data_IF_867548238410
#
_entry.id   IF_867548238410
#
_cell.length_a   1.000
_cell.length_b   1.000
_cell.length_c   1.000
_cell.angle_alpha   90.00
_cell.angle_beta   90.00
_cell.angle_gamma   90.00
#
_symmetry.space_group_name_H-M   'P 1'
#
loop_
_entity.id
_entity.type
_entity.pdbx_description
1 polymer ?
#
# COMPACT_ATOMS: atom_id res chain seq x y z
N UNK A 1 -21.56 -10.47 -14.48
CA UNK A 1 -21.53 -9.22 -15.34
C UNK A 1 -22.39 -7.86 -14.49
N UNK A 2 -22.02 -7.36 -13.63
CA UNK A 2 -22.46 -6.05 -13.91
C UNK A 2 -21.97 -5.38 -14.27
N UNK A 3 -22.66 -4.15 -14.96
CA UNK A 3 -22.69 -3.30 -16.27
C UNK A 3 -23.36 -2.30 -15.97
N UNK A 4 -23.17 -1.05 -16.07
CA UNK A 4 -24.03 -0.14 -16.66
C UNK A 4 -24.31 0.70 -18.15
N UNK A 5 -25.10 0.51 -17.78
CA UNK A 5 -26.16 1.25 -19.50
C UNK A 5 -25.51 2.79 -19.74
N UNK A 6 -24.59 3.14 -20.26
CA UNK A 6 -23.84 4.57 -20.59
C UNK A 6 -24.28 5.30 -21.17
N UNK A 7 -24.56 6.17 -19.97
CA UNK A 7 -25.12 7.90 -20.53
C UNK A 7 -24.35 8.56 -21.07
N UNK A 8 -25.00 9.65 -22.07
CA UNK A 8 -23.79 10.70 -22.58
C UNK A 8 -23.98 11.86 -22.07
N UNK A 9 -23.04 12.69 -21.64
CA UNK A 9 -22.97 13.79 -20.84
C UNK A 9 -21.88 14.71 -22.00
N UNK A 10 -22.44 15.77 -22.95
CA UNK A 10 -21.42 16.56 -23.87
C UNK A 10 -20.40 16.72 -22.90
N UNK A 11 -18.73 16.94 -23.53
CA UNK A 11 -18.19 17.58 -22.78
C UNK A 11 -17.68 19.39 -23.16
N UNK A 12 -17.68 19.49 -22.49
CA UNK A 12 -17.05 21.09 -22.46
C UNK A 12 -15.43 21.25 -22.83
N UNK A 13 -14.94 20.54 -22.88
CA UNK A 13 -13.22 19.93 -23.20
C UNK A 13 -13.19 19.99 -24.86
N UNK A 14 -13.07 20.31 -25.38
CA UNK A 14 -13.15 20.40 -27.21
C UNK A 14 -12.63 19.13 -27.47
N UNK A 15 -10.99 18.95 -26.87
CA UNK A 15 -10.02 17.86 -26.76
C UNK A 15 -11.07 16.15 -26.58
N UNK A 16 -11.94 16.57 -25.78
CA UNK A 16 -13.08 14.90 -25.34
C UNK A 16 -14.20 15.03 -26.13
N UNK A 17 -15.02 15.98 -26.52
CA UNK A 17 -15.92 15.66 -27.48
C UNK A 17 -16.38 15.11 -28.55
N UNK A 18 -17.32 14.80 -28.31
CA UNK A 18 -17.61 13.64 -29.60
C UNK A 18 -16.75 11.92 -29.25
N UNK A 19 -16.08 11.80 -28.14
CA UNK A 19 -15.46 10.76 -27.55
C UNK A 19 -16.45 10.07 -26.36
N UNK A 20 -17.70 8.55 -27.51
CA UNK A 20 -17.91 8.44 -26.01
C UNK A 20 -17.63 7.63 -25.03
N UNK A 21 -16.32 7.49 -25.25
CA UNK A 21 -15.93 6.81 -23.70
C UNK A 21 -15.62 7.55 -22.65
N UNK A 22 -15.48 8.96 -23.00
CA UNK A 22 -15.15 9.94 -21.89
C UNK A 22 -16.50 10.62 -21.46
N UNK A 23 -17.33 10.53 -22.49
CA UNK A 23 -18.67 11.64 -22.31
C UNK A 23 -19.91 11.11 -21.64
N UNK A 24 -19.70 9.02 -21.15
CA UNK A 24 -20.40 8.28 -20.30
C UNK A 24 -19.65 8.04 -18.99
N UNK A 25 -18.23 8.93 -18.99
CA UNK A 25 -17.60 8.48 -17.50
C UNK A 25 -18.71 9.86 -16.97
N UNK A 26 -18.25 9.71 -15.29
CA UNK A 26 -19.27 10.45 -14.07
C UNK A 26 -18.09 12.18 -14.40
N UNK A 27 -19.17 12.58 -14.08
CA UNK A 27 -18.70 14.22 -13.75
C UNK A 27 -17.66 14.28 -12.58
N UNK A 28 -16.65 15.33 -12.43
CA UNK A 28 -15.61 15.23 -11.58
C UNK A 28 -16.74 15.43 -10.52
N UNK A 29 -16.57 15.34 -9.40
CA UNK A 29 -17.21 15.60 -8.17
C UNK A 29 -16.40 16.99 -7.65
N UNK A 30 -17.10 17.66 -6.80
CA UNK A 30 -16.65 18.29 -5.85
C UNK A 30 -16.21 18.09 -4.64
N UNK A 31 -15.35 18.68 -3.80
CA UNK A 31 -14.35 17.64 -2.65
C UNK A 31 -15.87 17.69 -1.83
N UNK A 32 -16.98 18.29 -1.74
CA UNK A 32 -18.15 17.88 -0.87
C UNK A 32 -18.36 16.55 -1.20
N UNK A 33 -19.07 17.07 -2.29
CA UNK A 33 -20.00 15.63 -2.98
C UNK A 33 -19.31 14.19 -2.87
N UNK A 34 -17.62 14.47 -3.61
CA UNK A 34 -16.59 13.34 -3.03
C UNK A 34 -16.41 13.00 -1.80
N UNK A 35 -16.21 13.42 -0.56
CA UNK A 35 -16.42 12.92 0.63
C UNK A 35 -17.53 12.32 1.24
N UNK A 36 -19.06 13.03 0.67
CA UNK A 36 -19.94 11.97 0.84
C UNK A 36 -20.21 10.77 0.29
N UNK A 37 -19.66 10.69 -1.25
CA UNK A 37 -19.56 9.17 -1.89
C UNK A 37 -18.84 8.21 -0.66
N UNK A 38 -17.97 8.68 -0.44
CA UNK A 38 -16.99 7.93 -0.20
C UNK A 38 -16.51 7.85 1.10
N UNK A 39 -16.79 8.37 1.73
CA UNK A 39 -17.01 8.23 3.43
C UNK A 39 -17.43 6.83 3.82
N UNK A 40 -17.27 5.72 4.88
CA UNK A 40 -17.64 4.96 5.57
C UNK A 40 -17.40 4.72 6.81
N UNK A 41 -17.73 6.16 7.85
CA UNK A 41 -17.14 6.23 8.90
C UNK A 41 -18.25 5.03 9.77
N UNK A 42 -17.47 4.40 11.09
CA UNK A 42 -18.00 3.53 11.95
C UNK A 42 -18.73 4.21 13.49
N UNK A 43 -19.96 4.81 13.24
CA UNK A 43 -20.80 4.85 14.83
C UNK A 43 -20.39 3.92 16.04
N UNK A 44 -20.30 4.59 16.90
CA UNK A 44 -20.70 3.92 18.17
C UNK A 44 -22.43 3.81 18.23
N UNK A 45 -22.26 2.31 18.92
CA UNK A 45 -23.68 1.78 18.62
C UNK A 45 -24.75 3.16 19.79
N UNK A 46 -25.86 3.38 19.13
CA UNK A 46 -26.92 3.59 20.32
C UNK A 46 -27.15 3.08 21.27
N UNK A 47 -27.62 1.73 21.37
CA UNK A 47 -27.46 0.40 22.39
C UNK A 47 -26.23 0.28 22.96
N UNK A 48 -24.95 1.21 23.07
CA UNK A 48 -23.76 0.12 23.40
C UNK A 48 -24.04 -0.05 24.66
N UNK A 49 -24.98 0.53 25.81
CA UNK A 49 -25.39 -0.02 27.37
C UNK A 49 -25.51 -1.67 27.31
N UNK A 50 -26.62 -2.06 26.45
CA UNK A 50 -27.47 -3.08 26.26
C UNK A 50 -26.44 -4.49 25.37
N UNK A 51 -25.47 -4.29 24.76
CA UNK A 51 -24.30 -4.90 24.30
C UNK A 51 -23.40 -5.29 25.38
N UNK A 52 -23.93 -7.04 25.11
CA UNK A 52 -22.16 -7.84 25.79
C UNK A 52 -21.14 -7.26 25.73
N UNK A 53 -19.95 -7.64 26.78
CA UNK A 53 -19.00 -7.55 26.72
C UNK A 53 -18.13 -7.91 24.92
N UNK A 54 -18.99 -9.74 24.74
CA UNK A 54 -18.08 -9.98 23.51
C UNK A 54 -18.74 -9.56 22.41
N UNK A 55 -19.88 -8.93 22.29
CA UNK A 55 -20.80 -8.11 21.07
C UNK A 55 -19.88 -6.51 20.61
N UNK A 56 -19.25 -5.82 21.67
CA UNK A 56 -18.37 -4.61 21.62
C UNK A 56 -17.26 -4.78 21.24
N UNK A 57 -16.16 -5.91 21.95
CA UNK A 57 -15.22 -6.61 21.47
C UNK A 57 -15.25 -6.42 19.81
N UNK A 58 -16.46 -7.17 19.55
CA UNK A 58 -16.52 -7.85 18.09
C UNK A 58 -16.35 -6.57 17.25
N UNK A 59 -17.51 -5.67 17.79
CA UNK A 59 -17.80 -4.40 17.33
C UNK A 59 -16.23 -3.10 17.46
N UNK A 60 -15.55 -3.03 17.87
CA UNK A 60 -14.27 -2.69 18.31
C UNK A 60 -13.21 -2.88 17.27
N UNK A 61 -13.41 -4.07 16.19
CA UNK A 61 -12.58 -3.89 14.98
C UNK A 61 -13.50 -2.82 13.67
N UNK A 62 -14.62 -2.78 14.24
CA UNK A 62 -15.19 -2.31 13.17
C UNK A 62 -14.37 -1.18 11.94
N UNK A 63 -13.51 0.09 13.22
CA UNK A 63 -12.82 1.05 13.13
C UNK A 63 -11.84 0.56 12.10
N UNK A 64 -11.29 -0.31 11.74
CA UNK A 64 -9.88 -0.84 10.86
C UNK A 64 -10.89 -0.77 9.54
N UNK A 65 -12.39 -0.79 9.36
CA UNK A 65 -12.52 -1.08 8.19
C UNK A 65 -13.48 -0.02 7.62
N UNK A 66 -13.06 0.94 8.74
CA UNK A 66 -13.73 2.34 8.44
C UNK A 66 -12.43 3.26 7.18
N UNK A 67 -13.32 4.25 6.61
CA UNK A 67 -13.00 5.29 5.60
C UNK A 67 -13.51 6.76 6.10
N UNK A 68 -12.24 7.44 6.87
CA UNK A 68 -12.09 8.23 6.92
C UNK A 68 -11.77 9.59 5.75
N UNK A 69 -12.00 9.96 4.63
CA UNK A 69 -11.19 10.63 3.72
C UNK A 69 -10.42 12.08 4.02
N UNK A 70 -9.30 12.08 3.29
CA UNK A 70 -8.80 13.23 3.98
C UNK A 70 -8.00 13.86 2.71
N UNK A 71 -8.04 14.97 2.24
CA UNK A 71 -7.26 16.19 1.42
C UNK A 71 -6.86 14.91 0.01
N UNK A 72 -5.88 14.20 0.61
CA UNK A 72 -5.38 13.16 -0.55
C UNK A 72 -5.89 12.41 -0.78
N UNK A 73 -6.99 11.59 -0.37
CA UNK A 73 -7.90 11.29 -1.28
C UNK A 73 -8.75 12.50 -2.60
N UNK A 74 -9.31 13.05 -2.24
CA UNK A 74 -9.44 14.21 -3.74
C UNK A 74 -8.42 14.00 -4.69
N UNK A 75 -7.31 14.75 -4.27
CA UNK A 75 -6.44 14.88 -4.95
C UNK A 75 -5.55 13.26 -6.12
N UNK A 76 -5.75 12.63 -4.95
CA UNK A 76 -5.84 11.10 -6.48
C UNK A 76 -6.91 11.08 -7.10
N UNK A 77 -8.20 11.30 -7.15
CA UNK A 77 -9.51 11.03 -7.27
C UNK A 77 -9.24 12.29 -8.05
N UNK A 78 -8.89 13.26 -8.28
CA UNK A 78 -8.51 14.24 -9.15
C UNK A 78 -7.97 13.62 -10.27
N UNK A 79 -6.44 13.45 -10.23
CA UNK A 79 -5.41 12.75 -10.91
C UNK A 79 -5.85 11.52 -11.49
N UNK A 80 -6.73 10.80 -11.15
CA UNK A 80 -7.38 9.67 -11.52
C UNK A 80 -8.13 9.76 -12.73
N UNK A 81 -9.01 10.62 -12.29
CA UNK A 81 -9.54 10.76 -13.71
C UNK A 81 -9.11 11.58 -14.53
N UNK A 82 -8.04 12.86 -14.11
CA UNK A 82 -7.62 13.02 -15.58
C UNK A 82 -6.45 12.04 -16.58
N UNK A 83 -6.09 11.50 -15.76
CA UNK A 83 -5.34 9.88 -16.30
C UNK A 83 -6.13 9.16 -17.46
N UNK A 84 -7.08 9.19 -16.93
CA UNK A 84 -8.46 8.00 -17.87
C UNK A 84 -8.86 8.88 -18.86
N UNK A 85 -8.79 10.09 -18.46
CA UNK A 85 -9.69 11.18 -19.41
C UNK A 85 -8.61 11.07 -20.61
N UNK A 86 -7.29 11.80 -20.23
CA UNK A 86 -6.30 11.92 -21.47
C UNK A 86 -5.70 10.92 -22.12
N UNK A 87 -6.05 9.60 -21.55
CA UNK A 87 -5.93 8.61 -21.93
C UNK A 87 -6.66 8.07 -22.78
N UNK A 88 -8.07 8.18 -23.21
CA UNK A 88 -9.03 7.92 -23.71
C UNK A 88 -9.26 8.72 -25.07
N UNK A 89 -8.59 9.96 -24.45
CA UNK A 89 -9.14 11.18 -25.60
C UNK A 89 -8.48 10.78 -27.20
N UNK A 90 -7.01 10.58 -27.20
CA UNK A 90 -6.60 10.12 -28.01
C UNK A 90 -6.86 8.52 -28.31
N UNK A 91 -7.99 7.50 -27.90
CA UNK A 91 -8.56 6.85 -28.00
C UNK A 91 -9.75 6.09 -28.45
N UNK A 92 -10.55 7.75 -29.30
CA UNK A 92 -11.82 7.61 -29.35
C UNK A 92 -12.11 6.67 -29.95
N UNK A 93 -13.33 5.12 -30.18
CA UNK A 93 -13.37 4.22 -30.88
C UNK A 93 -14.61 4.98 -32.37
N UNK A 94 -14.80 6.01 -32.31
CA UNK A 94 -15.13 6.18 -33.87
C UNK A 94 -14.44 6.52 -34.68
N UNK A 95 -13.08 7.02 -34.43
CA UNK A 95 -11.94 7.86 -34.69
C UNK A 95 -11.41 6.57 -36.06
N UNK A 96 -11.43 6.94 -36.92
CA UNK A 96 -10.56 6.14 -38.08
C UNK A 96 -9.24 5.66 -37.82
N UNK A 97 -8.34 6.90 -37.85
CA UNK A 97 -7.08 6.94 -36.74
C UNK A 97 -6.84 5.75 -35.78
N UNK A 98 -7.94 5.32 -34.86
CA UNK A 98 -7.94 4.47 -33.71
C UNK A 98 -7.74 2.90 -34.67
N UNK A 99 -8.85 2.87 -35.62
CA UNK A 99 -9.14 1.72 -36.24
C UNK A 99 -7.77 1.51 -36.56
N UNK A 100 -6.90 2.35 -37.42
CA UNK A 100 -5.94 1.85 -38.38
C UNK A 100 -4.75 1.82 -37.12
N UNK A 101 -4.53 2.02 -35.91
CA UNK A 101 -3.97 2.08 -35.30
C UNK A 101 -4.17 0.67 -34.63
N UNK A 102 -5.29 0.24 -34.40
CA UNK A 102 -5.67 -1.38 -33.85
C UNK A 102 -5.68 -2.35 -34.48
N UNK A 103 -5.38 -2.22 -36.01
CA UNK A 103 -4.77 -2.90 -36.71
C UNK A 103 -3.69 -2.96 -36.65
N UNK A 104 -2.94 -2.16 -36.84
CA UNK A 104 -1.21 -1.98 -36.56
C UNK A 104 -0.58 -2.76 -35.90
N UNK A 105 -1.19 -2.37 -34.63
CA UNK A 105 -0.93 -2.89 -33.32
C UNK A 105 -0.74 -4.83 -33.28
N UNK A 106 -2.50 -5.22 -33.63
CA UNK A 106 -2.73 -6.40 -34.01
C UNK A 106 -1.30 -7.19 -35.07
N UNK A 107 -1.68 -6.45 -36.44
CA UNK A 107 -0.46 -6.81 -37.17
C UNK A 107 1.00 -6.81 -37.01
N UNK A 108 1.51 -6.18 -35.98
CA UNK A 108 2.92 -5.77 -35.34
C UNK A 108 3.26 -4.93 -36.14
N UNK A 109 2.89 -4.47 -37.24
CA UNK A 109 3.32 -3.53 -38.50
C UNK A 109 3.34 -1.56 -37.19
N UNK A 110 2.89 -1.57 -36.15
CA UNK A 110 2.84 -0.39 -35.51
C UNK A 110 4.26 -0.19 -35.20
N UNK A 111 4.24 1.11 -35.90
CA UNK A 111 5.80 1.97 -35.37
C UNK A 111 5.72 3.03 -34.21
N UNK A 112 6.48 2.77 -33.31
CA UNK A 112 6.30 4.37 -32.05
C UNK A 112 6.40 5.22 -32.14
N UNK A 113 5.33 6.40 -32.04
CA UNK A 113 5.70 7.07 -32.20
C UNK A 113 5.78 8.05 -31.00
N UNK A 114 6.00 9.30 -30.71
CA UNK A 114 6.29 10.44 -29.72
C UNK A 114 5.27 10.11 -28.48
N UNK A 115 3.82 9.76 -29.22
CA UNK A 115 3.19 9.98 -27.93
C UNK A 115 3.36 8.80 -27.00
N UNK A 116 3.01 8.80 -25.35
CA UNK A 116 3.07 7.98 -24.63
C UNK A 116 1.92 8.42 -23.77
N UNK A 117 1.13 7.46 -23.06
CA UNK A 117 0.06 6.97 -22.43
C UNK A 117 0.12 8.21 -20.69
N UNK A 118 -0.35 8.35 -20.52
CA UNK A 118 0.10 9.25 -18.92
C UNK A 118 0.21 7.87 -17.90
N UNK A 119 0.76 7.68 -17.04
CA UNK A 119 1.44 7.08 -16.14
C UNK A 119 1.34 7.67 -14.51
N UNK A 120 0.73 7.50 -13.61
CA UNK A 120 0.69 7.93 -12.53
C UNK A 120 1.33 6.58 -11.32
N UNK A 121 2.41 7.50 -10.70
CA UNK A 121 2.90 6.29 -9.40
C UNK A 121 3.00 6.58 -8.08
N UNK A 122 1.87 6.49 -7.37
CA UNK A 122 1.15 6.63 -5.92
C UNK A 122 1.85 5.92 -5.20
N UNK A 123 2.99 6.43 -4.49
CA UNK A 123 4.06 5.71 -3.82
C UNK A 123 3.47 5.97 -2.36
N UNK A 124 4.08 5.65 -0.87
CA UNK A 124 4.11 6.14 0.32
C UNK A 124 3.81 5.13 1.39
N UNK A 125 4.31 5.65 2.80
CA UNK A 125 4.90 4.74 4.04
C UNK A 125 3.88 3.97 3.57
N UNK A 126 3.86 2.47 4.64
CA UNK A 126 3.17 1.39 4.24
C UNK A 126 2.14 1.94 5.49
N UNK A 127 0.49 1.48 5.50
CA UNK A 127 -0.65 2.05 6.62
C UNK A 127 -1.18 3.04 6.44
N UNK A 128 -0.35 3.77 5.26
CA UNK A 128 -1.00 5.15 5.53
C UNK A 128 -2.76 5.05 4.09
N UNK A 129 -2.87 3.49 3.59
CA UNK A 129 -4.15 3.51 3.38
C UNK A 129 -4.08 4.10 1.62
N UNK A 130 -3.08 3.93 1.33
CA UNK A 130 -2.73 3.81 -0.28
C UNK A 130 -4.06 2.97 -1.04
N UNK A 131 -4.13 1.98 -0.77
CA UNK A 131 -5.35 0.88 -1.73
C UNK A 131 -6.22 1.06 -1.27
N UNK A 132 -7.16 1.74 -0.08
CA UNK A 132 -8.28 2.10 0.62
C UNK A 132 -8.37 3.40 -0.12
N UNK A 133 -7.38 4.40 -0.60
CA UNK A 133 -7.72 5.39 -1.35
C UNK A 133 -8.76 5.04 -2.82
N UNK A 134 -7.56 4.17 -3.36
CA UNK A 134 -7.79 3.56 -4.96
C UNK A 134 -9.11 3.13 -4.71
N UNK A 135 -9.55 1.96 -3.85
CA UNK A 135 -10.84 1.13 -3.70
C UNK A 135 -12.09 2.55 -3.60
N UNK A 136 -12.14 3.31 -2.65
CA UNK A 136 -12.54 4.50 -2.54
C UNK A 136 -12.75 5.33 -3.69
N UNK A 137 -11.66 6.06 -4.51
CA UNK A 137 -12.18 6.44 -6.04
C UNK A 137 -12.49 5.30 -7.23
N UNK A 138 -12.21 4.15 -6.64
CA UNK A 138 -13.28 3.28 -7.71
C UNK A 138 -14.81 3.11 -7.79
N UNK A 139 -15.14 3.29 -6.46
CA UNK A 139 -16.78 3.10 -5.87
C UNK A 139 -17.51 4.22 -6.62
N UNK A 140 -16.89 5.42 -7.22
CA UNK A 140 -17.44 6.20 -7.81
C UNK A 140 -17.35 6.36 -9.44
N UNK A 141 -16.58 5.07 -9.78
CA UNK A 141 -17.02 5.28 -11.06
C UNK A 141 -16.94 3.44 -11.66
N UNK A 142 -18.02 3.37 -12.26
CA UNK A 142 -18.26 2.00 -12.87
C UNK A 142 -17.37 1.90 -13.65
N UNK A 143 -16.65 0.35 -13.45
CA UNK A 143 -15.72 -0.69 -13.78
C UNK A 143 -16.21 -0.94 -15.33
N UNK A 144 -17.60 -1.02 -15.77
CA UNK A 144 -17.86 -1.43 -17.03
C UNK A 144 -18.49 -0.52 -17.52
N UNK A 145 -18.77 -0.13 -18.38
CA UNK A 145 -20.19 0.71 -19.63
C UNK A 145 -20.44 -0.26 -20.74
N UNK A 146 -21.70 -0.24 -21.11
CA UNK A 146 -22.21 -0.76 -21.89
C UNK A 146 -23.01 0.07 -23.00
N UNK A 147 -22.49 0.24 -24.25
CA UNK A 147 -22.93 1.57 -25.32
C UNK A 147 -23.93 0.83 -26.26
N UNK A 148 -25.14 0.29 -25.08
CA UNK A 148 -25.82 -0.30 -26.05
C UNK A 148 -27.15 0.37 -27.07
N UNK A 149 -27.16 2.18 -26.60
CA UNK A 149 -28.03 3.28 -26.95
C UNK A 149 -27.14 4.11 -27.99
N UNK A 150 -25.48 3.67 -28.01
CA UNK A 150 -25.51 4.79 -28.49
C UNK A 150 -25.50 4.12 -30.24
N UNK A 151 -26.01 5.53 -31.28
CA UNK A 151 -25.95 5.31 -32.58
C UNK A 151 -24.85 4.66 -33.09
N UNK A 152 -24.01 5.33 -33.31
CA UNK A 152 -22.80 4.93 -34.16
C UNK A 152 -21.53 3.46 -33.58
N UNK A 153 -22.66 3.00 -32.05
CA UNK A 153 -21.73 2.13 -32.04
C UNK A 153 -22.32 0.73 -31.94
N UNK A 154 -22.54 -0.56 -31.99
CA UNK A 154 -22.61 -2.06 -31.74
C UNK A 154 -23.18 -1.38 -30.60
N UNK A 155 -24.62 -2.59 -30.46
CA UNK A 155 -25.41 -2.40 -29.48
C UNK A 155 -24.54 -3.40 -28.32
N UNK A 156 -23.85 -4.52 -28.61
CA UNK A 156 -22.90 -5.05 -27.61
C UNK A 156 -21.73 -4.59 -27.19
N UNK A 157 -21.18 -3.33 -28.01
CA UNK A 157 -19.57 -2.65 -27.15
C UNK A 157 -20.07 -2.58 -25.98
N UNK A 158 -18.92 -2.95 -25.28
CA UNK A 158 -18.97 -2.70 -23.71
C UNK A 158 -17.41 -1.93 -24.27
N UNK A 159 -17.41 -1.30 -22.67
CA UNK A 159 -15.78 -0.17 -22.57
C UNK A 159 -15.62 -0.87 -21.09
N UNK A 160 -13.93 -1.49 -20.60
CA UNK A 160 -13.57 -1.68 -19.72
C UNK A 160 -13.10 -0.07 -19.23
N UNK A 161 -13.67 0.53 -18.20
CA UNK A 161 -13.16 1.63 -17.56
C UNK A 161 -11.46 1.35 -17.13
N UNK A 162 -11.41 0.49 -16.23
CA UNK A 162 -9.78 0.12 -15.54
C UNK A 162 -10.20 -1.12 -15.04
N UNK A 163 -8.78 -1.70 -15.27
CA UNK A 163 -8.44 -3.05 -14.61
C UNK A 163 -7.54 -3.08 -13.41
N UNK A 164 -7.94 -3.33 -12.20
CA UNK A 164 -6.80 -3.18 -11.32
C UNK A 164 -6.42 -5.02 -11.06
N UNK A 165 -5.06 -4.97 -10.37
CA UNK A 165 -4.47 -6.37 -10.17
C UNK A 165 -3.70 -5.81 -8.81
N UNK A 166 -2.90 -6.95 -8.34
CA UNK A 166 -2.52 -6.84 -6.95
C UNK A 166 -1.23 -7.81 -7.26
N UNK A 167 -0.42 -6.93 -7.43
CA UNK A 167 1.72 -7.61 -7.93
C UNK A 167 1.67 -8.05 -6.52
N UNK A 168 1.94 -10.15 -6.51
CA UNK A 168 1.99 -10.82 -5.69
C UNK A 168 3.97 -10.81 -5.80
N UNK A 169 4.28 -11.18 -3.89
CA UNK A 169 6.16 -10.86 -3.93
C UNK A 169 6.42 -11.72 -5.09
N UNK A 170 6.64 -12.60 -5.42
CA UNK A 170 7.12 -13.98 -6.54
C UNK A 170 6.52 -13.20 -7.63
N UNK A 171 5.82 -12.06 -8.09
CA UNK A 171 5.79 -11.98 -9.43
C UNK A 171 6.85 -12.25 -10.53
N UNK A 172 6.40 -12.96 -11.85
CA UNK A 172 6.96 -12.60 -12.69
C UNK A 172 6.00 -11.95 -14.35
N UNK A 173 6.75 -11.67 -15.21
CA UNK A 173 6.40 -11.28 -16.25
C UNK A 173 4.44 -11.69 -16.98
N UNK A 174 4.69 -13.12 -16.82
CA UNK A 174 3.73 -13.98 -17.20
C UNK A 174 2.37 -13.81 -16.73
N UNK A 175 2.84 -14.09 -14.97
CA UNK A 175 1.66 -14.09 -14.17
C UNK A 175 1.12 -12.93 -14.41
N UNK A 176 1.96 -11.53 -14.37
CA UNK A 176 1.01 -10.27 -14.66
C UNK A 176 0.34 -10.06 -15.60
N UNK A 177 0.34 -10.70 -16.47
CA UNK A 177 -0.15 -10.65 -18.07
C UNK A 177 -1.81 -11.83 -17.62
N UNK A 178 -1.77 -12.98 -17.34
CA UNK A 178 -2.70 -14.11 -17.15
C UNK A 178 -3.56 -12.81 -16.08
N UNK A 179 -3.11 -12.49 -14.72
CA UNK A 179 -3.71 -11.28 -14.11
C UNK A 179 -4.90 -10.64 -14.58
N UNK A 180 -4.28 -9.98 -15.97
CA UNK A 180 -4.77 -8.69 -16.29
C UNK A 180 -6.03 -9.66 -18.04
N UNK A 181 -5.34 -10.17 -18.00
CA UNK A 181 -6.64 -11.14 -19.32
C UNK A 181 -7.94 -12.21 -18.48
N UNK A 182 -6.98 -12.53 -17.07
CA UNK A 182 -8.52 -12.81 -16.28
C UNK A 182 -9.38 -11.99 -15.65
N UNK A 183 -9.00 -10.92 -15.87
CA UNK A 183 -9.89 -9.47 -15.28
C UNK A 183 -10.60 -9.32 -16.65
N UNK A 184 -10.24 -9.16 -17.63
CA UNK A 184 -10.93 -8.90 -18.88
C UNK A 184 -11.74 -9.92 -19.24
N UNK A 185 -11.80 -11.58 -19.18
CA UNK A 185 -12.33 -12.58 -19.03
C UNK A 185 -13.59 -12.47 -17.72
N UNK A 186 -13.24 -11.90 -16.82
CA UNK A 186 -14.53 -11.65 -15.85
C UNK A 186 -15.17 -10.68 -16.59
N UNK A 187 -15.26 -9.85 -17.34
CA UNK A 187 -16.02 -9.05 -17.45
C UNK A 187 -16.71 -9.42 -19.34
N UNK A 188 -15.80 -10.04 -20.07
CA UNK A 188 -16.83 -10.28 -21.31
C UNK A 188 -17.05 -11.49 -21.45
N UNK A 189 -16.50 -12.70 -20.59
CA UNK A 189 -17.19 -14.29 -20.44
C UNK A 189 -16.26 -15.06 -21.23
N UNK A 190 -15.24 -14.70 -21.65
CA UNK A 190 -14.16 -15.30 -22.29
C UNK A 190 -13.24 -16.29 -21.65
N UNK A 191 -12.32 -16.60 -22.35
CA UNK A 191 -10.99 -17.73 -21.25
C UNK A 191 -9.90 -17.27 -22.52
N UNK A 192 -9.39 -16.43 -22.41
CA UNK A 192 -7.99 -15.44 -22.43
C UNK A 192 -6.86 -16.25 -21.56
N UNK A 193 -7.06 -16.00 -20.22
CA UNK A 193 -6.46 -16.71 -19.18
C UNK A 193 -6.07 -17.99 -19.48
N UNK A 194 -6.81 -18.70 -19.50
CA UNK A 194 -6.60 -20.43 -19.98
C UNK A 194 -5.70 -20.34 -21.06
N UNK A 195 -5.78 -19.58 -22.41
CA UNK A 195 -5.47 -19.42 -24.45
C UNK A 195 -3.97 -18.91 -23.58
N UNK A 196 -3.45 -18.40 -22.77
CA UNK A 196 -2.45 -17.60 -22.86
C UNK A 196 -1.26 -18.25 -21.53
N UNK A 197 -1.99 -18.69 -20.58
CA UNK A 197 -0.50 -19.89 -19.84
C UNK A 197 -0.09 -20.81 -20.94
N UNK A 198 -0.79 -21.09 -21.96
CA UNK A 198 0.05 -21.86 -22.92
C UNK A 198 0.73 -21.54 -24.03
N UNK A 199 1.01 -20.07 -23.66
CA UNK A 199 1.63 -19.26 -24.22
C UNK A 199 3.16 -18.87 -24.19
N UNK A 200 3.87 -19.43 -25.12
CA UNK A 200 5.85 -18.35 -24.51
C UNK A 200 5.38 -17.00 -23.97
N UNK A 201 6.03 -16.44 -23.45
CA UNK A 201 6.31 -15.64 -22.48
C UNK A 201 5.88 -14.36 -23.44
N UNK A 202 6.71 -14.48 -24.14
CA UNK A 202 7.16 -13.03 -25.45
C UNK A 202 5.64 -12.87 -26.37
N UNK A 203 5.18 -14.18 -26.60
CA UNK A 203 3.86 -14.03 -27.08
C UNK A 203 2.73 -13.73 -26.28
N UNK A 204 2.95 -14.27 -25.29
CA UNK A 204 1.81 -13.85 -24.34
C UNK A 204 1.56 -12.48 -23.62
N UNK A 205 2.75 -11.54 -23.70
CA UNK A 205 2.74 -10.06 -23.50
C UNK A 205 2.46 -9.21 -25.24
N UNK A 206 3.04 -9.81 -26.34
CA UNK A 206 2.14 -9.48 -28.05
C UNK A 206 0.87 -9.64 -27.64
N UNK A 207 0.20 -10.67 -27.82
CA UNK A 207 -1.17 -10.81 -27.47
C UNK A 207 -2.30 -9.82 -26.41
N UNK A 208 -1.61 -9.90 -24.96
CA UNK A 208 -2.19 -9.39 -24.57
C UNK A 208 -2.27 -7.69 -24.64
N UNK A 209 -1.33 -7.64 -25.35
CA UNK A 209 -1.28 -5.53 -25.42
C UNK A 209 -2.35 -5.26 -26.57
N UNK A 210 -1.70 -6.41 -27.65
CA UNK A 210 -3.24 -6.62 -28.76
C UNK A 210 -4.87 -6.65 -28.45
N UNK A 211 -4.89 -7.53 -27.57
CA UNK A 211 -6.34 -7.42 -26.96
C UNK A 211 -6.75 -6.18 -26.48
N UNK A 212 -5.89 -5.46 -24.95
CA UNK A 212 -5.98 -4.48 -24.44
C UNK A 212 -5.95 -3.20 -25.42
N UNK A 213 -5.71 -3.12 -26.44
CA UNK A 213 -6.07 -2.33 -27.28
C UNK A 213 -6.57 -2.23 -28.50
N UNK A 214 -7.60 -3.68 -28.59
CA UNK A 214 -8.37 -3.90 -29.48
C UNK A 214 -9.96 -3.87 -28.32
N UNK A 215 -9.35 -4.00 -27.11
CA UNK A 215 -10.48 -3.26 -25.98
C UNK A 215 -10.75 -1.76 -25.34
N UNK A 216 -9.73 -1.46 -26.11
CA UNK A 216 -9.82 0.28 -25.65
C UNK A 216 -9.60 0.67 -24.40
N UNK A 217 -8.93 -0.38 -23.08
CA UNK A 217 -8.94 -0.51 -22.07
C UNK A 217 -8.63 0.94 -21.38
N UNK A 218 -9.39 1.73 -20.34
CA UNK A 218 -9.20 2.81 -19.81
C UNK A 218 -8.34 3.06 -19.42
N UNK A 219 -8.02 2.48 -18.06
CA UNK A 219 -6.79 2.36 -17.19
C UNK A 219 -6.27 1.01 -16.67
N UNK A 220 -4.93 0.73 -16.73
CA UNK A 220 -4.51 -0.42 -15.10
C UNK A 220 -3.86 -0.06 -14.20
N UNK A 221 -4.13 -0.28 -13.45
CA UNK A 221 -4.24 -0.05 -11.79
C UNK A 221 -3.27 -1.54 -11.87
N UNK A 222 -1.91 -1.23 -11.26
CA UNK A 222 -1.45 -2.24 -10.22
C UNK A 222 -0.98 -1.98 -8.81
N UNK A 223 -1.24 -2.32 -8.06
CA UNK A 223 -0.97 -2.41 -7.03
C UNK A 223 -0.01 -3.22 -6.20
N UNK A 224 0.51 -2.63 -5.45
CA UNK A 224 1.55 -3.62 -4.54
C UNK A 224 3.07 -3.64 -5.36
N UNK A 225 3.55 -2.42 -6.68
CA UNK A 225 4.43 -2.81 -6.79
C UNK A 225 5.57 -2.83 -6.41
N UNK A 226 6.13 -2.59 -5.32
CA UNK A 226 7.14 -2.92 -4.58
C UNK A 226 7.41 -3.96 -4.53
N UNK A 227 6.47 -4.99 -4.82
CA UNK A 227 6.72 -6.45 -5.04
C UNK A 227 7.95 -6.97 -6.20
N UNK A 228 7.80 -6.10 -7.10
CA UNK A 228 8.91 -5.82 -8.08
C UNK A 228 10.37 -5.92 -7.25
N UNK A 229 10.68 -5.28 -6.54
CA UNK A 229 11.83 -5.35 -6.17
C UNK A 229 12.73 -6.57 -5.45
N UNK A 230 11.74 -7.35 -4.93
CA UNK A 230 12.20 -8.59 -4.94
C UNK A 230 12.46 -9.38 -5.96
N UNK A 231 11.98 -9.25 -6.90
CA UNK A 231 11.55 -10.19 -8.14
C UNK A 231 13.70 -9.85 -8.87
N UNK A 232 14.32 -11.27 -9.55
CA UNK A 232 14.93 -11.61 -10.21
C UNK A 232 15.48 -10.26 -11.23
N UNK A 233 16.83 -9.63 -11.57
CA UNK A 233 16.90 -8.80 -11.98
C UNK A 233 16.41 -8.76 -13.88
N UNK A 234 16.63 -10.05 -14.51
CA UNK A 234 15.89 -10.26 -15.65
C UNK A 234 14.68 -10.01 -15.85
N UNK A 235 13.58 -10.79 -14.81
CA UNK A 235 12.17 -10.76 -14.89
C UNK A 235 11.75 -9.32 -14.55
N UNK A 236 12.19 -8.62 -13.63
CA UNK A 236 12.38 -7.27 -13.39
C UNK A 236 12.20 -6.12 -14.80
N UNK A 237 13.10 -6.71 -15.54
CA UNK A 237 13.53 -5.85 -16.70
C UNK A 237 12.25 -5.89 -18.19
N UNK A 238 11.93 -7.16 -17.91
CA UNK A 238 10.82 -8.03 -18.65
C UNK A 238 9.35 -7.57 -18.35
N UNK A 239 9.31 -7.06 -17.33
CA UNK A 239 7.86 -6.23 -16.33
C UNK A 239 8.24 -4.99 -16.89
N UNK A 240 9.19 -3.98 -16.60
CA UNK A 240 9.53 -2.82 -17.15
C UNK A 240 9.09 -3.05 -18.65
N UNK A 241 9.63 -4.07 -19.79
CA UNK A 241 8.81 -3.83 -20.86
C UNK A 241 7.68 -4.09 -21.19
N UNK A 242 6.74 -4.94 -20.47
CA UNK A 242 5.13 -4.83 -20.26
C UNK A 242 4.79 -3.68 -19.89
N UNK A 243 5.41 -2.87 -18.69
CA UNK A 243 4.74 -1.13 -18.98
C UNK A 243 4.83 -0.59 -19.94
N UNK A 244 6.07 -0.63 -20.51
CA UNK A 244 6.24 0.15 -21.85
C UNK A 244 5.46 0.06 -23.07
N UNK A 245 5.38 -1.24 -23.04
CA UNK A 245 4.60 -1.76 -24.31
C UNK A 245 3.01 -1.63 -24.22
N UNK A 246 2.41 -1.56 -22.54
CA UNK A 246 1.10 -1.07 -22.45
C UNK A 246 0.84 0.44 -22.76
N UNK A 247 1.38 1.12 -21.90
CA UNK A 247 1.87 2.83 -22.50
C UNK A 247 2.30 3.41 -23.72
N UNK A 248 2.58 2.58 -24.77
CA UNK A 248 3.56 3.29 -25.53
C UNK A 248 2.38 2.55 -27.05
N UNK A 249 2.64 1.16 -26.77
CA UNK A 249 1.75 0.02 -28.23
C UNK A 249 0.40 0.22 -27.81
N UNK A 250 -0.18 -0.06 -26.66
CA UNK A 250 -1.37 -0.02 -26.65
C UNK A 250 -2.35 1.04 -26.45
N UNK A 251 -1.01 2.36 -25.70
CA UNK A 251 -1.74 3.93 -25.10
C UNK A 251 -2.31 3.47 -24.13
N UNK A 252 -2.42 2.63 -23.75
CA UNK A 252 -3.46 2.59 -21.82
C UNK A 252 -2.46 3.31 -20.93
N UNK A 253 -3.03 4.33 -20.45
CA UNK A 253 -3.10 5.06 -18.94
C UNK A 253 -2.15 3.60 -18.01
N UNK A 254 -1.28 3.88 -16.54
CA UNK A 254 -1.38 3.08 -16.14
C UNK A 254 -1.29 4.05 -14.66
N UNK A 255 -1.68 3.43 -13.34
CA UNK A 255 -1.71 3.94 -12.24
C UNK A 255 -1.02 2.63 -11.27
N UNK A 256 0.26 2.92 -10.75
CA UNK A 256 1.39 2.20 -9.74
C UNK A 256 1.15 2.46 -8.68
N UNK A 257 0.89 1.82 -7.76
CA UNK A 257 0.74 1.65 -6.14
C UNK A 257 1.61 1.07 -5.63
N UNK A 258 1.89 1.54 -4.34
CA UNK A 258 3.09 0.47 -3.86
C UNK A 258 3.69 1.68 -2.44
N UNK A 259 4.83 0.72 -1.74
CA UNK A 259 5.34 1.22 -0.81
C UNK A 259 6.61 1.88 -1.14
N UNK A 260 7.32 3.01 -0.38
CA UNK A 260 8.30 4.13 -0.35
C UNK A 260 9.54 3.39 -1.51
N UNK A 261 9.60 1.74 -0.95
CA UNK A 261 10.33 0.91 -1.27
C UNK A 261 10.32 0.74 -2.89
N UNK A 262 9.13 1.39 -3.78
CA UNK A 262 9.13 0.75 -5.10
C UNK A 262 9.64 2.42 -5.55
N UNK A 263 10.09 2.80 -4.60
CA UNK A 263 11.36 4.46 -5.23
C UNK A 263 12.41 4.06 -5.63
N UNK A 264 12.90 2.86 -5.37
CA UNK A 264 14.21 2.04 -5.75
C UNK A 264 13.96 1.34 -7.12
N UNK A 265 12.93 1.56 -7.62
CA UNK A 265 12.88 0.84 -8.88
C UNK A 265 12.97 2.20 -9.98
N UNK A 266 12.62 3.38 -9.50
CA UNK A 266 13.38 4.37 -10.56
C UNK A 266 14.94 4.75 -10.01
N UNK A 267 15.51 4.40 -8.92
CA UNK A 267 16.76 5.04 -8.59
C UNK A 267 17.72 4.08 -9.86
N UNK A 268 17.86 2.59 -10.71
CA UNK A 268 18.95 1.70 -10.82
C UNK A 268 18.89 2.29 -12.25
N UNK A 269 17.46 3.06 -13.24
CA UNK A 269 17.88 3.74 -14.52
C UNK A 269 16.64 4.90 -14.72
N UNK A 270 17.21 5.91 -14.87
CA UNK A 270 16.45 6.85 -15.58
C UNK A 270 15.31 6.79 -16.41
N UNK A 271 15.70 5.82 -17.41
CA UNK A 271 14.55 5.33 -18.55
C UNK A 271 13.36 4.25 -17.45
N UNK A 272 13.79 4.17 -16.33
CA UNK A 272 12.45 2.68 -15.60
C UNK A 272 11.73 4.08 -14.73
N UNK A 273 12.35 5.38 -14.45
CA UNK A 273 11.31 6.09 -13.79
C UNK A 273 10.11 7.13 -15.14
N UNK A 274 10.43 7.24 -16.18
CA UNK A 274 9.89 7.65 -17.11
C UNK A 274 8.67 6.49 -17.33
N UNK A 275 9.08 5.25 -17.08
CA UNK A 275 8.03 4.11 -17.10
C UNK A 275 7.24 3.56 -16.19
N UNK A 276 7.68 4.52 -15.06
CA UNK A 276 6.51 4.13 -14.00
C UNK A 276 5.92 5.42 -13.73
N UNK A 277 5.78 6.32 -13.96
CA UNK A 277 5.03 7.80 -13.87
C UNK A 277 5.48 8.69 -13.14
N UNK A 278 4.30 9.65 -13.25
CA UNK A 278 4.58 11.12 -12.08
C UNK A 278 4.38 10.44 -11.20
N UNK A 279 5.35 10.49 -10.07
CA UNK A 279 5.42 11.03 -8.51
C UNK A 279 4.73 11.13 -7.72
N UNK A 280 3.78 10.52 -7.11
CA UNK A 280 3.28 11.44 -6.21
C UNK A 280 3.65 10.42 -4.52
N UNK A 281 4.08 11.00 -3.67
CA UNK A 281 4.56 10.53 -2.22
C UNK A 281 4.26 10.83 -1.44
N UNK A 282 3.26 9.60 -0.35
CA UNK A 282 2.53 10.35 0.64
C UNK A 282 3.18 9.58 1.63
N UNK A 283 3.49 10.62 2.39
CA UNK A 283 4.11 10.31 3.77
C UNK A 283 3.35 11.29 4.95
N UNK A 284 4.08 10.04 6.15
CA UNK A 284 3.27 10.43 7.42
C UNK A 284 2.15 11.47 7.92
N UNK A 285 1.44 11.84 8.38
CA UNK A 285 0.33 12.97 8.55
C UNK A 285 1.49 13.72 9.48
N UNK A 286 1.63 15.32 10.05
CA UNK A 286 2.30 15.85 10.70
C UNK A 286 1.46 15.63 11.73
N UNK A 287 1.61 15.96 13.31
CA UNK A 287 1.22 16.39 14.39
C UNK A 287 0.08 17.83 13.99
N UNK A 288 0.40 18.96 13.35
CA UNK A 288 -0.10 19.95 12.89
C UNK A 288 -0.80 20.13 12.03
N UNK A 289 -1.07 19.09 11.05
CA UNK A 289 -1.80 18.79 9.96
C UNK A 289 -3.25 18.77 10.06
N UNK A 290 -4.24 19.82 9.36
CA UNK A 290 -5.52 19.11 9.90
C UNK A 290 -6.39 18.10 9.22
N UNK A 291 -5.90 17.43 8.38
CA UNK A 291 -6.35 16.44 8.13
C UNK A 291 -5.93 14.90 8.96
N UNK A 292 -4.79 14.98 9.92
CA UNK A 292 -4.68 14.32 11.06
C UNK A 292 -5.67 14.55 12.10
N UNK A 293 -5.56 15.97 12.48
CA UNK A 293 -7.06 16.38 13.46
C UNK A 293 -8.21 15.73 13.00
N UNK A 294 -8.68 15.42 11.91
CA UNK A 294 -9.87 15.03 11.63
C UNK A 294 -9.52 13.67 11.88
N UNK A 295 -8.90 13.01 11.34
CA UNK A 295 -8.08 11.17 11.32
C UNK A 295 -8.58 11.08 12.98
N UNK A 296 -7.80 11.76 13.99
CA UNK A 296 -7.60 11.72 15.49
C UNK A 296 -8.86 11.99 15.81
N UNK A 297 -9.45 12.57 15.55
CA UNK A 297 -11.12 13.33 16.15
C UNK A 297 -12.03 12.15 16.28
N UNK A 298 -11.68 11.68 14.66
CA UNK A 298 -12.59 10.59 14.11
C UNK A 298 -12.40 8.96 15.23
N UNK A 299 -11.49 8.80 14.76
CA UNK A 299 -10.68 7.40 15.34
C UNK A 299 -11.05 7.94 16.70
N UNK A 300 -10.54 8.79 17.72
CA UNK A 300 -10.82 8.69 19.37
C UNK A 300 -12.24 8.71 19.58
N UNK A 301 -13.23 9.35 18.94
CA UNK A 301 -14.81 9.33 18.76
C UNK A 301 -15.72 7.77 18.85
N UNK A 302 -14.75 6.75 18.56
CA UNK A 302 -14.87 5.69 18.84
C UNK A 302 -14.86 5.06 19.74
N UNK A 303 -14.98 5.15 20.86
CA UNK A 303 -14.84 4.97 22.16
C UNK A 303 -16.18 3.71 22.84
N UNK A 304 -15.73 2.23 22.86
CA UNK A 304 -16.95 0.97 23.54
C UNK A 304 -16.95 1.46 24.78
N UNK A 305 -16.58 2.55 25.40
CA UNK A 305 -16.02 1.96 26.74
C UNK A 305 -17.39 2.70 27.58
N UNK A 306 -17.90 2.36 29.16
CA UNK A 306 -19.22 2.64 29.53
C UNK A 306 -18.70 4.30 29.76
N UNK A 307 -17.98 5.23 29.79
CA UNK A 307 -17.62 6.77 29.56
C UNK A 307 -16.71 6.92 28.65
N UNK A 308 -17.38 8.02 27.97
CA UNK A 308 -16.17 8.97 26.83
C UNK A 308 -15.45 9.79 27.37
N UNK A 309 -14.42 9.33 27.30
CA UNK A 309 -13.51 10.59 27.17
C UNK A 309 -13.01 11.71 26.25
N UNK A 310 -13.51 12.94 26.94
CA UNK A 310 -13.05 14.07 25.41
C UNK A 310 -11.44 14.32 25.18
N UNK A 311 -10.93 14.09 23.79
CA UNK A 311 -9.70 14.04 23.37
C UNK A 311 -9.00 15.55 23.72
N UNK A 312 -7.97 15.19 25.37
CA UNK A 312 -7.20 16.43 24.81
C UNK A 312 -6.22 16.76 24.53
N UNK A 313 -5.14 17.99 24.67
CA UNK A 313 -4.07 17.65 24.10
C UNK A 313 -2.93 17.15 24.50
N UNK A 314 -2.48 16.57 26.04
CA UNK A 314 -2.07 15.44 26.31
C UNK A 314 -2.07 13.85 25.68
N UNK A 315 -3.42 13.63 25.30
CA UNK A 315 -3.82 12.53 24.42
C UNK A 315 -3.12 13.05 22.96
N UNK A 316 -3.89 13.65 22.40
CA UNK A 316 -3.03 14.24 21.04
C UNK A 316 -1.82 13.80 20.91
N UNK A 317 -0.69 14.58 21.74
CA UNK A 317 0.62 14.48 22.16
C UNK A 317 1.29 13.03 22.27
N UNK A 318 0.35 12.31 23.40
CA UNK A 318 0.77 11.13 23.63
C UNK A 318 0.68 10.05 22.32
N UNK A 319 -0.59 9.91 21.64
CA UNK A 319 -1.09 9.04 20.32
C UNK A 319 0.44 9.77 19.47
N UNK A 320 0.44 10.46 19.41
CA UNK A 320 1.27 10.87 17.87
C UNK A 320 2.79 10.76 18.27
N UNK A 321 3.18 10.52 19.66
CA UNK A 321 4.55 10.52 20.01
C UNK A 321 4.63 8.83 19.69
N UNK A 322 3.58 7.80 19.80
CA UNK A 322 4.01 6.76 19.91
C UNK A 322 3.48 5.89 18.03
N UNK A 323 2.79 6.66 17.49
CA UNK A 323 2.17 6.14 16.12
C UNK A 323 2.60 7.17 14.95
N UNK A 324 4.00 8.44 15.14
CA UNK A 324 3.99 8.87 14.10
C UNK A 324 3.05 9.93 12.93
N UNK A 325 2.00 9.73 13.12
CA UNK A 325 0.84 10.20 12.16
C UNK A 325 0.60 8.72 11.19
N UNK A 326 0.73 7.69 11.24
CA UNK A 326 0.43 6.41 10.58
C UNK A 326 -0.93 6.26 10.91
N UNK A 327 -2.34 6.34 9.90
CA UNK A 327 -3.71 6.23 10.17
C UNK A 327 -3.75 4.56 10.37
N UNK A 328 -2.99 4.00 9.68
CA UNK A 328 -3.03 2.23 10.34
C UNK A 328 -3.29 1.61 11.84
N UNK A 329 -1.83 2.55 12.54
CA UNK A 329 -1.32 2.47 13.68
C UNK A 329 -2.42 3.37 14.82
N UNK A 330 -2.65 4.56 13.87
CA UNK A 330 -4.42 4.88 14.75
C UNK A 330 -5.35 4.30 15.06
N UNK A 331 -5.86 3.47 14.29
CA UNK A 331 -7.34 2.85 14.21
C UNK A 331 -6.80 1.03 14.98
N UNK A 332 -5.64 1.10 14.58
CA UNK A 332 -5.43 -0.39 15.53
C UNK A 332 -5.05 -0.01 16.80
N UNK A 333 -4.89 1.36 17.16
CA UNK A 333 -4.36 1.93 18.72
C UNK A 333 -5.86 1.78 19.59
N UNK A 334 -6.77 2.42 18.49
CA UNK A 334 -8.14 2.75 19.40
C UNK A 334 -9.05 1.34 19.60
N UNK A 335 -8.83 0.18 18.24
CA UNK A 335 -9.54 -1.02 18.38
C UNK A 335 -9.35 -1.77 19.62
N UNK A 336 -7.62 -1.70 19.90
CA UNK A 336 -7.25 -2.64 21.07
C UNK A 336 -6.95 -1.46 22.15
N UNK A 337 -6.92 -0.18 22.97
CA UNK A 337 -7.74 -0.40 23.84
C UNK A 337 -9.40 -0.28 24.04
N UNK A 338 -9.87 -0.04 23.48
CA UNK A 338 -11.37 -0.69 23.28
C UNK A 338 -11.41 -2.16 24.20
N UNK A 339 -11.20 -3.07 23.16
CA UNK A 339 -10.70 -4.31 23.67
C UNK A 339 -10.30 -4.43 24.92
N UNK A 340 -8.66 -3.99 25.10
CA UNK A 340 -8.17 -4.19 26.77
C UNK A 340 -9.23 -3.04 27.59
N UNK A 341 -9.56 -1.78 27.91
CA UNK A 341 -10.56 -1.94 28.35
C UNK A 341 -12.19 -2.88 28.93
N UNK A 342 -12.69 -3.44 27.54
CA UNK A 342 -13.61 -4.21 28.19
C UNK A 342 -13.00 -5.03 28.74
N UNK A 343 -11.96 -6.06 28.58
CA UNK A 343 -12.03 -7.36 29.01
C UNK A 343 -11.56 -6.90 30.54
N UNK A 344 -11.04 -6.13 30.68
CA UNK A 344 -10.76 -5.87 32.14
C UNK A 344 -11.66 -4.96 33.05
N UNK A 345 -12.65 -4.98 32.12
CA UNK A 345 -14.00 -3.22 33.04
C UNK A 345 -13.27 -2.29 33.22
N UNK A 346 -12.54 -1.82 32.52
CA UNK A 346 -12.25 -0.32 32.66
C UNK A 346 -13.29 0.55 32.00
N UNK A 347 -13.70 1.70 32.70
CA UNK A 347 -14.79 2.32 32.04
C UNK A 347 -14.44 3.57 31.52
N UNK A 348 -13.00 3.65 31.03
CA UNK A 348 -12.92 4.49 30.13
C UNK A 348 -11.25 4.30 29.50
N UNK A 349 -10.24 5.18 28.78
CA UNK A 349 -9.25 5.69 28.37
C UNK A 349 -8.81 6.17 29.10
N UNK A 350 -7.34 5.87 29.33
CA UNK A 350 -6.17 6.61 30.13
C UNK A 350 -4.78 6.52 29.37
N UNK A 351 -4.08 7.36 29.71
CA UNK A 351 -2.79 7.51 29.25
C UNK A 351 -1.69 5.99 29.32
N UNK A 352 -2.06 5.17 30.68
CA UNK A 352 -1.70 4.28 31.23
C UNK A 352 -1.92 3.23 30.26
N UNK A 353 -3.52 2.95 30.04
CA UNK A 353 -4.12 2.20 29.19
C UNK A 353 -3.59 2.42 27.53
N UNK A 354 -3.40 3.56 26.97
CA UNK A 354 -2.87 3.79 25.70
C UNK A 354 -1.22 3.29 25.96
N UNK A 355 -0.07 3.68 26.86
CA UNK A 355 1.12 3.13 27.03
C UNK A 355 1.38 1.78 26.73
N UNK A 356 0.34 1.09 27.87
CA UNK A 356 0.18 -0.32 27.60
C UNK A 356 -0.26 -1.31 26.31
N UNK A 357 -1.33 -0.81 26.07
CA UNK A 357 -1.62 -1.08 25.08
C UNK A 357 -0.64 -1.40 23.51
N UNK A 358 0.42 -0.17 23.84
CA UNK A 358 1.41 0.07 22.81
C UNK A 358 2.30 -0.96 22.72
N UNK A 359 2.73 -1.32 24.46
CA UNK A 359 3.67 -1.51 24.43
C UNK A 359 3.72 -3.57 24.55
N UNK A 360 2.50 -3.95 24.40
CA UNK A 360 1.74 -5.47 24.48
C UNK A 360 1.32 -5.49 23.15
N UNK A 361 0.81 -4.83 22.51
CA UNK A 361 0.14 -5.30 20.82
C UNK A 361 0.91 -4.44 19.80
N UNK A 362 1.72 -3.36 20.17
CA UNK A 362 2.85 -3.12 18.88
C UNK A 362 3.87 -3.89 18.51
N UNK A 363 4.61 -5.14 19.12
CA UNK A 363 5.53 -5.76 19.05
C UNK A 363 6.82 -5.51 17.92
N UNK A 364 5.90 -5.80 16.77
CA UNK A 364 6.54 -5.75 15.89
C UNK A 364 6.30 -4.54 14.88
N UNK A 365 5.48 -3.83 15.25
CA UNK A 365 5.06 -2.09 14.80
C UNK A 365 5.91 -0.84 14.96
N UNK A 366 6.57 -1.05 16.89
CA UNK A 366 7.10 -1.18 17.50
C UNK A 366 8.38 -0.19 16.70
N UNK A 367 8.97 -1.41 16.34
CA UNK A 367 10.59 -1.50 15.89
C UNK A 367 10.47 -0.52 14.52
N UNK A 368 9.33 -0.75 13.77
CA UNK A 368 9.42 -0.03 12.71
C UNK A 368 8.74 1.59 13.07
N UNK A 369 8.31 1.91 14.04
CA UNK A 369 7.28 3.36 14.20
C UNK A 369 8.72 3.78 14.84
N UNK A 370 9.90 2.85 15.89
CA UNK A 370 11.29 3.74 15.68
C UNK A 370 11.80 4.21 14.86
N UNK A 371 11.72 3.25 13.87
CA UNK A 371 12.99 3.62 12.73
C UNK A 371 12.47 4.46 11.72
N UNK A 372 11.35 4.74 12.03
CA UNK A 372 10.39 5.93 10.95
C UNK A 372 10.72 6.98 11.92
N UNK A 373 10.49 7.52 13.54
CA UNK A 373 10.71 8.21 14.09
C UNK A 373 12.69 8.86 13.99
N UNK A 374 13.63 7.75 13.33
CA UNK A 374 14.76 8.16 13.27
C UNK A 374 14.86 8.51 11.91
N UNK A 375 13.99 8.43 11.01
CA UNK A 375 14.18 9.12 9.54
C UNK A 375 14.49 7.58 8.80
N UNK A 376 14.24 6.64 9.04
CA UNK A 376 14.87 5.22 8.59
C UNK A 376 13.67 4.69 7.57
N UNK A 377 13.34 5.13 6.74
CA UNK A 377 11.83 5.03 6.29
C UNK A 377 11.65 3.68 5.80
N UNK A 378 13.47 3.27 4.71
CA UNK A 378 13.35 1.97 4.15
C UNK A 378 13.27 0.90 5.52
N UNK A 379 14.09 0.54 6.34
CA UNK A 379 13.46 0.19 7.73
C UNK A 379 12.33 -0.41 8.09
N UNK A 380 11.29 1.05 8.54
CA UNK A 380 10.27 1.18 8.64
C UNK A 380 9.31 0.47 7.61
N UNK A 381 9.31 0.24 6.05
CA UNK A 381 8.62 -0.48 5.17
C UNK A 381 9.44 -1.93 5.30
N UNK A 382 10.12 -1.96 5.41
CA UNK A 382 10.64 -3.58 5.24
C UNK A 382 10.14 -4.14 6.75
N UNK A 383 10.02 -3.54 7.71
CA UNK A 383 9.25 -4.14 8.81
C UNK A 383 8.08 -4.24 8.47
N UNK A 384 7.28 -3.35 7.84
CA UNK A 384 5.91 -3.36 7.87
C UNK A 384 5.32 -4.42 7.15
N UNK A 385 6.14 -4.48 5.52
CA UNK A 385 5.79 -5.50 4.65
C UNK A 385 6.39 -6.68 4.79
N UNK A 386 7.23 -6.63 5.73
CA UNK A 386 7.62 -8.05 5.51
C UNK A 386 6.84 -9.01 7.27
N UNK A 387 5.82 -8.98 7.29
CA UNK A 387 5.17 -9.24 8.88
C UNK A 387 4.68 -10.94 8.29
N UNK A 388 4.89 -11.20 6.80
CA UNK A 388 4.61 -12.49 7.01
C UNK A 388 5.62 -13.39 6.36
N UNK A 389 6.87 -12.82 6.42
CA UNK A 389 8.27 -13.47 6.36
C UNK A 389 9.44 -13.42 7.42
N UNK A 390 9.26 -12.37 8.04
CA UNK A 390 10.31 -11.94 9.33
C UNK A 390 10.30 -12.91 9.93
N UNK A 391 9.22 -13.62 10.70
CA UNK A 391 8.96 -14.72 11.91
C UNK A 391 10.19 -15.89 11.23
N UNK A 392 10.35 -16.22 10.17
CA UNK A 392 11.28 -17.04 9.49
C UNK A 392 12.50 -16.52 9.63
N UNK A 393 12.41 -15.38 8.69
CA UNK A 393 13.78 -14.54 8.38
C UNK A 393 14.84 -14.37 9.75
N UNK A 394 13.99 -13.31 10.50
CA UNK A 394 15.02 -12.72 11.62
C UNK A 394 14.66 -14.36 12.70
N UNK A 395 14.01 -15.26 12.82
CA UNK A 395 14.87 -16.34 13.34
C UNK A 395 15.60 -16.81 13.23
N UNK A 396 16.17 -16.90 11.36
CA UNK A 396 17.65 -17.71 10.62
C UNK A 396 18.45 -16.66 11.26
N UNK A 397 17.91 -15.25 11.10
CA UNK A 397 19.69 -14.38 11.70
C UNK A 397 19.89 -14.65 12.67
N UNK A 398 18.82 -14.29 14.21
CA UNK A 398 19.39 -15.04 15.29
C UNK A 398 19.96 -16.58 15.44
N UNK A 399 19.96 -16.88 14.68
CA UNK A 399 20.33 -18.54 15.11
C UNK A 399 21.67 -18.47 14.33
N UNK A 400 21.82 -18.08 13.19
CA UNK A 400 22.90 -17.44 12.29
C UNK A 400 24.20 -16.55 13.42
N UNK A 401 23.82 -15.75 14.06
CA UNK A 401 24.38 -15.11 14.88
C UNK A 401 24.63 -15.56 15.99
N UNK A 402 23.71 -15.93 16.78
CA UNK A 402 23.83 -17.26 18.11
C UNK A 402 25.28 -18.17 17.65
N UNK A 403 25.03 -18.76 16.54
CA UNK A 403 25.89 -19.95 15.48
C UNK A 403 27.64 -18.79 15.75
N UNK A 404 27.54 -18.36 15.05
CA UNK A 404 29.11 -17.50 14.84
C UNK A 404 29.45 -16.96 16.36
N UNK A 405 28.61 -16.56 16.91
CA UNK A 405 28.79 -16.45 18.55
C UNK A 405 29.43 -17.41 19.24
N UNK A 406 28.75 -18.53 18.91
CA UNK A 406 29.46 -19.92 19.67
C UNK A 406 30.92 -20.33 19.07
N UNK A 407 30.67 -20.48 17.87
CA UNK A 407 32.14 -21.02 16.99
C UNK A 407 33.44 -20.11 17.31
N UNK A 408 33.14 -18.26 17.46
CA UNK A 408 34.34 -17.72 17.25
C UNK A 408 34.66 -17.18 19.15
N UNK A 409 33.59 -17.69 19.44
CA UNK A 409 33.92 -17.12 21.06
C UNK A 409 34.36 -15.57 21.66
N UNK A 410 33.41 -14.15 20.53
CA UNK A 410 34.06 -12.95 20.73
C UNK A 410 34.02 -12.78 22.19
N UNK A 411 34.84 -11.69 22.19
CA UNK A 411 34.95 -11.06 23.37
C UNK A 411 34.98 -9.99 23.00
N UNK A 412 34.51 -8.53 24.35
CA UNK A 412 34.19 -7.50 24.02
C UNK A 412 33.73 -6.52 23.16
N UNK A 413 34.19 -5.50 22.63
CA UNK A 413 33.21 -4.88 21.78
C UNK A 413 32.56 -5.75 20.46
N UNK A 414 33.42 -6.84 20.27
CA UNK A 414 32.38 -7.42 19.27
C UNK A 414 31.08 -8.76 20.01
N UNK A 415 31.80 -9.09 20.96
CA UNK A 415 30.38 -9.20 22.19
C UNK A 415 29.12 -8.71 21.92
N UNK A 416 29.51 -7.46 22.27
CA UNK A 416 28.50 -6.00 22.69
C UNK A 416 27.75 -5.78 21.15
N UNK A 417 28.35 -5.78 20.39
CA UNK A 417 27.95 -5.37 19.06
C UNK A 417 26.82 -6.58 18.36
N UNK A 418 27.09 -7.68 18.90
CA UNK A 418 26.59 -9.01 18.82
C UNK A 418 25.37 -9.09 19.99
N UNK A 419 25.34 -8.76 20.95
CA UNK A 419 24.45 -8.84 21.93
C UNK A 419 23.24 -7.81 21.30
N UNK A 420 23.70 -6.34 21.15
CA UNK A 420 22.86 -5.57 20.69
C UNK A 420 22.02 -5.44 19.28
N UNK A 421 22.46 -6.35 18.37
CA UNK A 421 21.44 -6.99 17.66
C UNK A 421 20.45 -7.86 18.04
N UNK A 422 21.02 -8.86 18.92
CA UNK A 422 19.98 -9.91 19.32
C UNK A 422 18.75 -9.32 20.53
N UNK A 423 19.12 -8.72 21.20
CA UNK A 423 18.46 -7.81 22.51
C UNK A 423 17.37 -7.44 22.02
N UNK A 424 17.06 -6.96 21.07
CA UNK A 424 15.34 -6.39 20.56
C UNK A 424 14.57 -7.69 20.35
N UNK A 425 14.95 -9.05 20.17
CA UNK A 425 13.95 -9.96 19.36
C UNK A 425 14.02 -11.21 20.70
N UNK A 426 14.64 -11.28 21.75
CA UNK A 426 14.78 -12.27 22.89
C UNK A 426 13.71 -12.24 23.13
N UNK A 427 12.61 -11.26 23.40
CA UNK A 427 11.24 -11.18 23.98
C UNK A 427 10.14 -12.72 23.40
N UNK A 428 10.23 -12.65 21.76
CA UNK A 428 9.78 -13.79 20.65
C UNK A 428 10.44 -15.06 20.28
N UNK A 429 11.65 -14.88 20.71
CA UNK A 429 12.66 -16.48 20.12
C UNK A 429 12.81 -17.02 21.35
N UNK A 430 12.31 -18.16 20.99
CA UNK A 430 12.86 -19.57 21.83
C UNK A 430 13.78 -19.87 21.88
N UNK A 431 14.98 -19.88 22.45
CA UNK A 431 15.98 -20.19 22.67
C UNK A 431 15.82 -21.56 22.98
N UNK A 432 16.71 -22.35 22.70
CA UNK A 432 17.43 -23.95 22.62
C UNK A 432 18.34 -23.39 23.94
N UNK A 433 18.35 -24.43 25.20
CA UNK A 433 19.02 -24.82 26.12
C UNK A 433 20.89 -24.47 25.18
N UNK A 434 20.88 -24.60 24.23
CA UNK A 434 22.90 -24.17 23.71
C UNK A 434 23.00 -22.97 23.25
N UNK A 435 21.93 -22.68 22.37
CA UNK A 435 21.85 -20.95 22.29
C UNK A 435 21.57 -19.72 23.51
N UNK A 436 20.65 -20.47 24.60
CA UNK A 436 20.57 -19.49 26.38
C UNK A 436 22.23 -19.43 26.76
N UNK A 437 22.86 -20.77 26.74
CA UNK A 437 24.14 -20.62 27.15
C UNK A 437 24.89 -19.89 26.93
N UNK A 438 25.13 -19.88 25.31
CA UNK A 438 25.51 -19.13 24.37
C UNK A 438 25.67 -17.47 24.79
N UNK A 439 24.25 -16.78 25.00
CA UNK A 439 23.93 -15.71 25.29
C UNK A 439 24.36 -15.07 26.59
N UNK A 440 24.28 -16.08 28.00
CA UNK A 440 24.65 -15.66 28.77
C UNK A 440 25.98 -15.61 28.66
N UNK A 441 26.75 -16.27 28.04
CA UNK A 441 28.21 -16.34 27.90
C UNK A 441 29.09 -14.89 27.53
N UNK A 442 27.75 -14.41 26.38
CA UNK A 442 28.10 -12.81 25.48
C UNK A 442 27.64 -12.39 26.80
N UNK A 443 26.65 -12.21 27.57
CA UNK A 443 26.67 -11.14 29.13
C UNK A 443 27.73 -10.96 29.91
N UNK A 444 28.24 -11.83 29.80
CA UNK A 444 29.64 -12.38 30.73
C UNK A 444 30.60 -11.35 30.57
N UNK A 445 30.71 -11.55 29.26
CA UNK A 445 31.59 -10.83 28.53
C UNK A 445 31.65 -9.90 28.41
N UNK A 446 30.23 -9.12 28.24
CA UNK A 446 30.27 -7.42 28.17
C UNK A 446 30.86 -7.53 29.71
N UNK A 447 30.01 -8.20 30.85
CA UNK A 447 29.73 -7.32 32.03
C UNK A 447 31.59 -7.45 32.74
N UNK A 448 32.38 -8.30 31.87
CA UNK A 448 33.44 -8.26 32.42
C UNK A 448 34.79 -7.37 31.99
N UNK A 449 34.66 -6.32 31.17
CA UNK A 449 35.22 -5.50 30.71
C UNK A 449 34.51 -3.83 30.97
N UNK A 450 33.53 -3.92 32.02
CA UNK A 450 33.04 -2.77 32.52
C UNK A 450 33.71 -2.66 34.07
N UNK A 451 34.64 -3.64 33.91
CA UNK A 451 35.43 -3.67 35.48
C UNK A 451 36.82 -3.69 35.63
N UNK A 452 36.91 -3.27 34.27
CA UNK A 452 38.91 -3.05 33.83
C UNK A 452 38.63 -1.57 33.63
N UNK A 453 38.61 -1.15 34.33
CA UNK A 453 39.32 0.22 34.66
C UNK A 453 39.90 0.83 35.40
N UNK A 454 41.36 0.89 35.22
CA UNK A 454 42.39 0.48 36.25
C UNK A 454 42.15 2.06 36.97
N UNK A 455 42.20 1.69 38.27
CA UNK A 455 42.22 2.54 39.58
C UNK A 455 43.56 3.22 38.85
N UNK A 456 43.76 4.61 38.87
CA UNK A 456 45.17 4.82 39.24
C UNK A 456 45.45 4.95 40.63
N UNK A 457 46.22 4.79 41.17
CA UNK A 457 47.38 4.79 42.28
C UNK A 457 46.53 5.49 43.24
N UNK A 458 46.11 6.63 43.65
CA UNK A 458 45.10 7.49 44.16
C UNK A 458 43.63 6.89 44.84
N UNK A 459 43.17 6.47 43.88
CA UNK A 459 42.08 5.25 44.43
C UNK A 459 40.24 6.32 44.31
N UNK A 460 40.39 7.38 43.64
CA UNK A 460 39.32 8.34 42.68
C UNK A 460 38.81 8.00 41.64
N UNK A 461 37.70 7.56 41.20
CA UNK A 461 36.63 7.47 40.12
C UNK A 461 36.56 9.09 39.06
N UNK A 462 36.97 8.52 38.37
CA UNK A 462 36.73 9.71 37.63
C UNK A 462 35.17 10.04 36.84
N UNK A 463 34.62 11.06 36.97
CA UNK A 463 33.27 11.18 36.29
C UNK A 463 33.89 11.22 35.02
N UNK A 464 32.83 10.67 33.77
CA UNK A 464 33.21 10.93 32.42
C UNK A 464 32.09 12.49 31.76
N UNK A 465 33.51 12.80 31.29
CA UNK A 465 32.83 14.22 30.61
C UNK A 465 31.62 13.62 29.31
#
# INVERSE_FOLDING_TARGET
MTYEIAKYIPSDNTDFQGNPFIECLPLRLTSDDFWEAVHDLVDVPYNLHELTVETREQKAANIMKSVCPTSEYYDIYCDFLNILKEGLADRNPLNEDVQRWQNQVATSSFKRNRTTAPSLKFTGYSGMGKTTVIDSVLTTIEPVYKHSQHELLGSKTLQIVYIKIDIPAEANTHMICLMIASQIDNVLGTNYEEQYEKLKRSLCIKKLVTLCSSLLVGVIIFDEIHNICFTAPNERKKIFMLFDQLTQVARIPTLKIGTSKANRLSEQEFTNARRLGIPHEWRNYKQTSADWDILINYAWGYQLTDKFVELNAEFKNEIYSLIQGIPHCLFFLIEQCNKYCLRNGFSAFTLKIIKHVYDTKFSIMKSALIALRHGKIDAFDDIMTTSRELDKEIQKLIKQLLKIAEENKFTGEEARAIHEQIEPYLPEYKLTQKEAKTLKRLEKQIASEATDIPTDEDGYEGLPL
#
